data_IF_035080983426
#
_entry.id   IF_035080983426
#
_cell.length_a   1.000
_cell.length_b   1.000
_cell.length_c   1.000
_cell.angle_alpha   90.00
_cell.angle_beta   90.00
_cell.angle_gamma   90.00
#
_symmetry.space_group_name_H-M   'P 1'
#
loop_
_entity.id
_entity.type
_entity.pdbx_description
1 polymer ?
#
# COMPACT_ATOMS: atom_id res chain seq x y z
N UNK A 1 26.69 29.44 -20.74
CA UNK A 1 25.19 28.77 -20.79
C UNK A 1 25.38 27.27 -20.74
N UNK A 2 26.09 26.97 -21.35
CA UNK A 2 26.50 25.38 -21.13
C UNK A 2 26.16 24.54 -19.80
N UNK A 3 27.15 25.61 -18.92
CA UNK A 3 27.39 24.92 -17.56
C UNK A 3 25.84 24.94 -16.25
N UNK A 4 24.93 25.60 -17.26
CA UNK A 4 24.29 25.02 -16.49
C UNK A 4 23.16 23.91 -16.53
N UNK A 5 22.81 23.55 -17.59
CA UNK A 5 22.70 22.95 -18.91
C UNK A 5 23.60 21.17 -18.40
N UNK A 6 25.09 21.25 -18.15
CA UNK A 6 25.49 19.91 -17.77
C UNK A 6 25.44 19.91 -16.23
N UNK A 7 24.80 20.56 -15.37
CA UNK A 7 24.48 20.46 -13.86
C UNK A 7 23.31 19.99 -14.24
N UNK A 8 22.87 20.29 -14.68
CA UNK A 8 21.33 19.97 -14.90
C UNK A 8 21.02 18.41 -15.29
N UNK A 9 21.25 18.15 -16.09
CA UNK A 9 21.39 16.59 -16.37
C UNK A 9 22.19 16.01 -15.70
N UNK A 10 23.47 16.06 -15.19
CA UNK A 10 24.21 15.34 -14.33
C UNK A 10 23.22 15.13 -12.71
N UNK A 11 22.46 16.20 -12.64
CA UNK A 11 21.64 16.09 -11.54
C UNK A 11 20.77 15.09 -12.24
N UNK A 12 20.17 15.07 -13.01
CA UNK A 12 18.58 14.41 -13.36
C UNK A 12 19.25 13.11 -13.51
N UNK A 13 20.45 12.85 -14.06
CA UNK A 13 21.07 11.36 -14.42
C UNK A 13 21.24 10.71 -12.97
N UNK A 14 22.10 11.63 -12.02
CA UNK A 14 21.76 11.17 -10.84
C UNK A 14 20.20 10.39 -9.96
N UNK A 15 19.60 11.02 -10.07
CA UNK A 15 18.37 11.39 -9.44
C UNK A 15 17.42 9.45 -10.38
N UNK A 16 18.05 9.63 -11.55
CA UNK A 16 17.35 8.06 -12.30
C UNK A 16 18.05 7.52 -11.74
N UNK A 17 19.15 7.01 -11.11
CA UNK A 17 20.21 6.07 -10.89
C UNK A 17 19.44 6.07 -9.48
N UNK A 18 19.27 6.70 -8.86
CA UNK A 18 18.81 6.62 -7.41
C UNK A 18 17.30 5.95 -7.32
N UNK A 19 16.54 6.61 -7.83
CA UNK A 19 15.60 6.30 -8.35
C UNK A 19 15.11 4.51 -8.25
N UNK A 20 15.91 3.93 -9.67
CA UNK A 20 16.34 2.72 -9.66
C UNK A 20 16.81 1.90 -8.93
N UNK A 21 17.97 2.19 -7.66
CA UNK A 21 18.25 1.29 -7.13
C UNK A 21 17.31 1.34 -5.50
N UNK A 22 16.51 2.59 -5.68
CA UNK A 22 15.39 2.53 -4.46
C UNK A 22 14.50 1.80 -4.30
N UNK A 23 14.07 1.53 -5.85
CA UNK A 23 13.27 1.05 -6.18
C UNK A 23 13.20 -0.74 -5.93
N UNK A 24 15.16 -1.47 -6.70
CA UNK A 24 15.15 -2.75 -6.27
C UNK A 24 15.49 -2.91 -4.78
N UNK A 25 16.12 -1.71 -4.13
CA UNK A 25 15.39 -2.36 -2.99
C UNK A 25 14.21 -2.42 -2.23
N UNK A 26 13.61 -1.53 -2.52
CA UNK A 26 12.03 -1.65 -2.20
C UNK A 26 11.62 -2.95 -2.66
N UNK A 27 11.56 -3.67 -4.09
CA UNK A 27 11.35 -5.01 -4.44
C UNK A 27 12.38 -5.91 -3.64
N UNK A 28 13.09 -6.30 -3.28
CA UNK A 28 14.01 -6.88 -2.32
C UNK A 28 13.49 -7.21 -1.05
N UNK A 29 13.16 -5.84 -0.43
CA UNK A 29 12.21 -6.02 0.77
C UNK A 29 11.40 -6.76 0.61
N UNK A 30 10.15 -6.27 0.12
CA UNK A 30 8.95 -6.49 -0.66
C UNK A 30 8.53 -7.96 -0.73
N UNK A 31 9.77 -8.82 -1.36
CA UNK A 31 9.55 -9.91 -2.41
C UNK A 31 10.39 -11.00 -0.57
N UNK A 32 11.35 -10.67 0.14
CA UNK A 32 11.89 -11.24 1.45
C UNK A 32 10.41 -11.34 2.32
N UNK A 33 10.10 -9.57 2.19
CA UNK A 33 8.38 -10.05 3.57
C UNK A 33 7.30 -10.33 3.04
N UNK A 34 6.76 -11.01 1.50
CA UNK A 34 5.73 -12.24 1.20
C UNK A 34 5.42 -12.95 2.09
N UNK A 35 6.52 -14.28 2.48
CA UNK A 35 6.17 -15.31 3.04
C UNK A 35 5.67 -14.88 4.52
N UNK A 36 6.68 -13.60 5.03
CA UNK A 36 5.94 -13.06 6.77
C UNK A 36 4.60 -12.72 6.97
N UNK A 37 4.61 -11.79 5.62
CA UNK A 37 2.67 -11.03 5.78
C UNK A 37 1.76 -11.80 4.82
N UNK A 38 2.02 -13.25 4.97
CA UNK A 38 1.11 -13.95 4.29
C UNK A 38 0.81 -15.13 5.42
N UNK A 39 2.22 -15.41 6.51
CA UNK A 39 2.05 -16.14 7.60
C UNK A 39 1.05 -15.52 8.84
N UNK A 40 1.39 -13.83 8.37
CA UNK A 40 0.72 -12.93 9.50
C UNK A 40 -0.82 -12.56 9.31
N UNK A 41 -1.14 -12.34 7.97
CA UNK A 41 -3.12 -12.31 7.70
C UNK A 41 -3.50 -13.48 7.69
N UNK A 42 -3.07 -14.82 7.42
CA UNK A 42 -3.64 -16.37 7.67
C UNK A 42 -3.62 -16.46 9.36
N UNK A 43 -2.38 -16.11 10.02
CA UNK A 43 -2.98 -15.78 11.64
C UNK A 43 -4.02 -15.49 11.98
N UNK A 44 -4.37 -13.95 11.56
CA UNK A 44 -5.42 -13.05 11.23
C UNK A 44 -6.69 -13.43 11.30
N UNK A 45 -6.94 -14.00 9.64
CA UNK A 45 -7.80 -14.61 9.38
C UNK A 45 -8.80 -15.98 9.80
N UNK A 46 -7.56 -16.65 10.54
CA UNK A 46 -7.81 -17.93 11.39
C UNK A 46 -8.61 -17.29 12.46
N UNK A 47 -8.04 -16.72 12.80
CA UNK A 47 -8.35 -15.99 14.60
C UNK A 47 -9.59 -15.25 14.62
N UNK A 48 -10.52 -15.06 13.43
CA UNK A 48 -11.68 -14.02 12.72
C UNK A 48 -12.73 -15.11 13.24
N UNK A 49 -13.71 -14.95 13.72
CA UNK A 49 -14.88 -15.24 13.95
C UNK A 49 -15.67 -14.98 12.69
N UNK A 50 -16.24 -16.45 12.45
CA UNK A 50 -17.03 -16.56 10.84
C UNK A 50 -18.05 -15.75 10.94
N UNK A 51 -18.88 -15.04 11.29
CA UNK A 51 -19.79 -14.50 11.25
C UNK A 51 -19.03 -12.64 11.29
N UNK A 52 -18.25 -12.54 11.83
CA UNK A 52 -17.04 -11.44 11.37
C UNK A 52 -17.10 -10.87 9.83
N UNK A 53 -16.53 -12.22 9.57
CA UNK A 53 -15.86 -12.34 7.99
C UNK A 53 -17.14 -12.60 7.10
N UNK A 54 -17.78 -12.49 7.17
CA UNK A 54 -19.06 -12.82 6.27
C UNK A 54 -19.53 -10.84 6.07
N UNK A 55 -19.89 -10.63 7.53
CA UNK A 55 -20.11 -9.14 7.33
C UNK A 55 -19.12 -7.93 7.05
N UNK A 56 -17.71 -8.48 7.21
CA UNK A 56 -16.94 -7.69 6.66
C UNK A 56 -16.32 -7.75 5.49
N UNK A 57 -16.48 -8.93 4.75
CA UNK A 57 -17.05 -9.32 3.14
C UNK A 57 -18.18 -8.18 2.81
N UNK A 58 -18.91 -8.26 3.02
CA UNK A 58 -20.43 -7.65 2.64
C UNK A 58 -20.19 -5.71 2.91
N UNK A 59 -19.72 -5.78 4.24
CA UNK A 59 -19.52 -4.22 3.92
C UNK A 59 -18.29 -3.69 2.98
N UNK A 60 -17.29 -4.31 2.61
CA UNK A 60 -16.10 -4.40 1.83
C UNK A 60 -16.89 -4.20 0.55
N UNK A 61 -17.38 -5.13 0.07
CA UNK A 61 -18.45 -5.03 -1.31
C UNK A 61 -19.18 -3.99 -1.77
N UNK A 62 -19.65 -3.22 -0.38
CA UNK A 62 -20.99 -2.48 -0.74
C UNK A 62 -20.20 -1.27 -0.70
N UNK A 63 -18.75 -0.86 0.13
CA UNK A 63 -18.10 0.15 0.09
C UNK A 63 -17.80 0.54 -0.90
N UNK A 64 -17.08 -0.45 -1.61
CA UNK A 64 -15.90 -0.08 -2.76
C UNK A 64 -16.98 0.06 -3.98
N UNK A 65 -18.11 -0.62 -3.66
CA UNK A 65 -19.35 -0.34 -5.23
C UNK A 65 -19.36 0.95 -5.13
N UNK A 66 -19.59 1.49 -3.71
CA UNK A 66 -19.86 3.38 -3.52
C UNK A 66 -19.35 4.48 -3.40
N UNK A 67 -17.71 3.80 -3.86
CA UNK A 67 -16.83 4.54 -3.46
C UNK A 67 -16.37 5.77 -4.27
N UNK A 68 -16.74 6.05 -5.38
CA UNK A 68 -16.91 6.84 -6.56
C UNK A 68 -18.06 8.12 -6.28
N UNK A 69 -19.45 7.05 -5.86
CA UNK A 69 -21.02 7.99 -5.46
C UNK A 69 -20.61 8.54 -4.30
N UNK A 70 -20.02 8.47 -3.11
CA UNK A 70 -20.04 8.52 -1.81
C UNK A 70 -18.26 7.92 -1.36
N UNK A 71 -18.10 9.97 -1.25
CA UNK A 71 -16.96 9.58 -0.02
C UNK A 71 -16.40 9.26 1.20
N UNK A 72 -17.64 9.38 1.62
CA UNK A 72 -18.02 8.86 2.75
C UNK A 72 -18.24 7.26 3.59
N UNK A 73 -18.51 6.35 2.01
CA UNK A 73 -18.72 5.29 2.25
C UNK A 73 -17.30 4.44 2.46
N UNK A 74 -16.17 5.05 2.67
CA UNK A 74 -14.87 4.57 2.58
C UNK A 74 -14.47 5.19 4.59
N UNK A 75 -15.21 5.41 4.90
CA UNK A 75 -15.23 5.70 6.49
C UNK A 75 -14.88 4.21 7.38
N UNK A 76 -15.76 2.92 6.71
CA UNK A 76 -15.36 1.92 7.53
C UNK A 76 -14.09 1.33 7.32
N UNK A 77 -13.11 1.99 7.13
CA UNK A 77 -11.77 1.71 6.88
C UNK A 77 -10.72 2.72 8.08
N UNK A 78 -11.71 3.42 8.68
CA UNK A 78 -11.19 4.03 9.85
C UNK A 78 -11.18 3.91 10.93
N UNK A 79 -9.85 3.55 11.53
CA UNK A 79 -9.61 2.90 12.83
C UNK A 79 -10.17 3.07 14.26
N UNK A 80 -11.40 2.83 14.15
CA UNK A 80 -11.41 4.17 16.01
C UNK A 80 -10.84 2.67 16.94
N UNK A 81 -9.48 3.23 17.19
CA UNK A 81 -8.88 2.96 18.31
C UNK A 81 -9.51 3.81 19.70
N UNK A 82 -10.42 3.23 20.23
CA UNK A 82 -10.77 3.67 21.50
C UNK A 82 -9.22 3.46 22.50
N UNK A 83 -9.10 4.86 23.32
CA UNK A 83 -7.53 4.96 24.19
C UNK A 83 -8.23 4.26 25.31
#
# INVERSE_FOLDING_TARGET
>A
KECLDYQINNSNFCKMIHMKRTLCHKYKQAKNGITKSEKAFNRLDEAAPADSKTEWLASERITQSNRINDPAAMDIYEINIKK
#
